data_IF_515139949318
#
_entry.id   IF_515139949318
#
_cell.length_a   1.000
_cell.length_b   1.000
_cell.length_c   1.000
_cell.angle_alpha   90.00
_cell.angle_beta   90.00
_cell.angle_gamma   90.00
#
_symmetry.space_group_name_H-M   'P 1'
#
loop_
_entity.id
_entity.type
_entity.pdbx_description
1 polymer ?
#
# COMPACT_ATOMS: atom_id res chain seq x y z
N UNK A 1 19.02 24.71 11.90
CA UNK A 1 19.92 24.96 11.10
C UNK A 1 20.48 23.82 10.05
N UNK A 2 20.01 22.79 10.09
CA UNK A 2 20.28 21.89 8.57
C UNK A 2 19.11 22.16 7.87
N UNK A 3 17.86 22.32 8.38
CA UNK A 3 16.56 22.12 7.50
C UNK A 3 15.94 23.36 7.05
N UNK A 4 15.66 23.60 5.70
CA UNK A 4 15.28 24.57 4.54
C UNK A 4 14.90 24.29 3.58
N UNK A 5 14.55 25.17 2.87
CA UNK A 5 13.93 24.96 1.54
C UNK A 5 15.14 25.05 0.34
N UNK A 6 16.93 25.55 0.49
CA UNK A 6 17.35 25.38 0.10
C UNK A 6 18.56 24.52 0.48
N UNK A 7 18.51 23.86 1.64
CA UNK A 7 19.26 23.04 2.50
C UNK A 7 19.05 21.77 2.70
N UNK A 8 18.30 21.36 3.11
CA UNK A 8 17.83 20.17 3.46
C UNK A 8 16.21 19.85 3.98
N UNK A 9 15.65 19.31 2.57
CA UNK A 9 14.10 18.88 2.41
C UNK A 9 13.82 17.34 3.11
N UNK A 10 13.30 17.55 4.59
CA UNK A 10 13.11 16.12 4.93
C UNK A 10 11.15 15.44 4.20
N UNK A 11 11.43 14.15 3.94
CA UNK A 11 10.28 13.60 3.99
C UNK A 11 9.99 12.22 4.95
N UNK A 12 8.55 12.35 4.11
CA UNK A 12 7.52 11.23 5.27
C UNK A 12 8.20 10.01 4.97
N UNK A 13 8.15 8.93 5.60
CA UNK A 13 8.44 7.45 5.12
C UNK A 13 7.46 6.44 5.97
N UNK A 14 7.90 5.85 6.17
CA UNK A 14 7.00 4.55 7.34
C UNK A 14 6.81 5.06 8.54
N UNK A 15 5.51 4.97 8.73
CA UNK A 15 5.07 5.66 10.13
C UNK A 15 4.55 7.03 10.41
N UNK A 16 5.58 7.84 9.02
CA UNK A 16 5.33 10.00 9.08
C UNK A 16 4.53 10.28 7.85
N UNK A 17 3.05 10.14 8.42
CA UNK A 17 2.27 10.89 7.47
C UNK A 17 1.95 12.48 7.44
N UNK A 18 0.89 13.09 6.88
CA UNK A 18 0.49 14.39 6.92
C UNK A 18 0.14 14.75 7.95
N UNK A 19 0.28 13.99 9.25
CA UNK A 19 0.03 14.69 10.49
C UNK A 19 1.40 14.61 10.94
N UNK A 20 2.01 14.08 10.92
CA UNK A 20 3.96 14.07 11.77
C UNK A 20 4.19 15.42 11.15
N UNK A 21 4.17 15.51 9.62
CA UNK A 21 4.88 16.27 8.69
C UNK A 21 4.09 17.97 9.11
N UNK A 22 2.94 17.83 9.53
CA UNK A 22 2.01 19.22 10.26
C UNK A 22 2.77 19.65 11.37
N UNK A 23 3.16 18.45 12.61
CA UNK A 23 3.46 18.96 13.76
C UNK A 23 5.25 19.13 13.45
N UNK A 24 6.19 18.73 12.03
CA UNK A 24 7.43 19.16 12.06
C UNK A 24 7.13 21.07 11.59
N UNK A 25 6.47 21.05 10.61
CA UNK A 25 5.97 22.08 9.55
C UNK A 25 5.44 23.36 10.56
N UNK A 26 4.87 22.95 11.32
CA UNK A 26 4.45 23.76 12.39
C UNK A 26 5.57 23.89 13.63
N UNK A 27 6.20 23.55 14.00
CA UNK A 27 7.69 23.75 14.54
C UNK A 27 8.81 24.29 13.72
N UNK A 28 8.97 24.57 12.36
CA UNK A 28 10.04 24.87 11.87
C UNK A 28 9.41 26.36 11.30
N UNK A 29 8.30 26.71 11.48
CA UNK A 29 7.71 27.59 10.97
C UNK A 29 7.52 28.64 12.74
N UNK A 30 7.70 27.76 13.51
CA UNK A 30 7.48 28.71 15.06
C UNK A 30 9.24 28.81 15.23
N UNK A 31 10.21 28.12 14.88
CA UNK A 31 11.50 28.85 15.21
C UNK A 31 12.32 29.66 14.20
N UNK A 32 11.49 29.56 12.56
CA UNK A 32 12.28 29.89 11.85
C UNK A 32 11.40 31.67 11.27
N UNK A 33 9.84 31.54 11.73
CA UNK A 33 9.24 32.81 11.21
C UNK A 33 8.59 32.87 9.39
N UNK A 34 9.16 31.55 8.96
CA UNK A 34 9.15 31.09 7.59
C UNK A 34 8.11 30.71 6.48
N UNK A 35 7.49 31.03 5.98
CA UNK A 35 6.16 29.86 5.35
C UNK A 35 7.10 29.72 4.31
N UNK A 36 7.48 28.41 4.15
CA UNK A 36 8.98 27.67 2.59
C UNK A 36 8.11 26.99 2.26
N UNK A 37 8.99 26.42 1.10
CA UNK A 37 8.77 24.72 0.48
C UNK A 37 9.92 23.81 1.35
N UNK A 38 9.61 24.02 2.65
CA UNK A 38 10.40 22.41 3.34
C UNK A 38 9.73 21.62 3.55
N UNK A 39 10.08 20.44 3.82
CA UNK A 39 9.43 19.19 4.35
C UNK A 39 8.30 18.89 2.83
N UNK A 40 7.92 17.54 2.87
CA UNK A 40 7.52 17.27 1.33
C UNK A 40 6.34 16.44 2.31
N UNK A 41 5.00 15.97 1.44
CA UNK A 41 3.61 15.24 2.59
C UNK A 41 3.31 16.48 3.56
N UNK A 42 3.48 18.02 2.95
CA UNK A 42 2.20 18.45 3.88
C UNK A 42 0.89 18.75 3.38
N UNK A 43 -0.20 18.72 4.28
CA UNK A 43 -1.43 19.48 3.89
C UNK A 43 -1.55 20.47 2.85
N UNK A 44 -2.48 20.49 2.26
CA UNK A 44 -2.92 21.92 1.53
C UNK A 44 -2.70 23.00 2.44
N UNK A 45 -3.18 23.46 3.67
CA UNK A 45 -3.16 24.68 4.53
C UNK A 45 -1.35 25.30 4.65
N UNK A 46 -0.75 23.88 4.41
CA UNK A 46 0.43 24.22 4.59
C UNK A 46 1.32 24.30 3.61
N UNK A 47 0.85 24.66 2.08
CA UNK A 47 1.55 24.15 0.38
C UNK A 47 1.68 23.22 -0.06
N UNK A 48 1.24 22.08 0.65
CA UNK A 48 1.32 20.68 0.16
C UNK A 48 0.63 20.84 -1.17
N UNK A 49 1.02 19.29 -1.85
CA UNK A 49 0.41 19.58 -3.09
C UNK A 49 -1.47 18.50 -2.89
N UNK A 50 -2.50 18.17 -3.86
CA UNK A 50 -3.09 17.98 -4.46
C UNK A 50 -2.68 16.63 -4.78
N UNK A 51 -3.67 15.50 -3.98
CA UNK A 51 -3.37 13.98 -4.70
C UNK A 51 -2.10 13.11 -4.38
N UNK A 52 -1.66 14.15 -3.45
CA UNK A 52 -0.24 13.62 -2.84
C UNK A 52 -0.23 12.24 -1.82
N UNK A 53 -1.34 12.36 -1.07
CA UNK A 53 -1.75 10.72 -0.58
C UNK A 53 -2.10 9.60 -1.11
N UNK A 54 -2.81 9.67 -2.12
CA UNK A 54 -2.77 8.78 -3.13
C UNK A 54 -2.21 8.43 -4.40
N UNK A 55 -0.96 9.13 -4.37
CA UNK A 55 0.06 9.60 -5.64
C UNK A 55 0.34 7.65 -5.76
N UNK A 56 0.87 7.21 -4.93
CA UNK A 56 1.99 6.30 -5.13
C UNK A 56 0.71 4.72 -5.27
N UNK A 57 -0.25 4.87 -4.46
CA UNK A 57 -0.93 3.74 -4.33
C UNK A 57 -1.95 3.68 -5.70
N UNK A 58 -2.11 4.98 -6.52
CA UNK A 58 -2.95 4.98 -7.52
C UNK A 58 -2.12 4.53 -8.85
N UNK A 59 -0.51 5.62 -8.47
CA UNK A 59 0.32 5.01 -9.41
C UNK A 59 0.80 3.82 -10.05
N UNK A 60 0.64 3.03 -8.61
CA UNK A 60 1.16 1.17 -8.85
C UNK A 60 0.15 0.45 -9.78
N UNK A 61 -1.14 1.39 -9.61
CA UNK A 61 -2.30 0.60 -10.26
C UNK A 61 -2.75 0.78 -11.43
N UNK A 62 -2.35 1.93 -12.01
CA UNK A 62 -1.97 2.60 -13.34
C UNK A 62 -1.29 1.62 -14.11
N UNK A 63 0.22 1.78 -13.90
CA UNK A 63 1.32 0.93 -14.30
C UNK A 63 0.80 -0.56 -14.61
N UNK A 64 0.19 -1.44 -13.44
CA UNK A 64 -0.09 -2.24 -13.61
C UNK A 64 -1.55 -2.22 -14.64
N UNK A 65 -2.42 -1.71 -14.90
CA UNK A 65 -3.53 -1.58 -15.78
C UNK A 65 -2.63 -1.88 -17.34
N UNK A 66 -1.90 -1.00 -17.60
CA UNK A 66 -0.83 -0.60 -18.98
C UNK A 66 0.04 -1.70 -18.70
N UNK A 67 0.52 -2.54 -18.15
CA UNK A 67 0.94 -3.63 -18.15
C UNK A 67 0.23 -4.72 -18.39
N UNK A 68 -0.65 -4.99 -17.93
CA UNK A 68 -2.35 -5.93 -18.13
C UNK A 68 -1.93 -5.66 -19.57
N UNK A 69 -2.88 -4.51 -20.19
CA UNK A 69 -2.95 -3.92 -21.48
C UNK A 69 -1.97 -4.50 -22.71
N UNK A 70 -1.20 -4.31 -22.42
CA UNK A 70 -0.33 -4.61 -23.38
C UNK A 70 -0.27 -6.30 -23.47
N UNK A 71 -0.26 -6.91 -22.69
CA UNK A 71 -0.18 -8.22 -22.35
C UNK A 71 -1.57 -8.98 -23.00
N UNK A 72 -2.51 -7.97 -23.25
CA UNK A 72 -3.85 -8.59 -23.90
C UNK A 72 -4.97 -9.35 -22.44
N UNK A 73 -4.50 -9.13 -21.43
CA UNK A 73 -5.19 -8.57 -20.33
C UNK A 73 -5.52 -7.54 -19.73
N UNK A 74 -6.58 -7.80 -18.63
CA UNK A 74 -7.77 -6.70 -17.93
C UNK A 74 -7.25 -7.13 -16.25
N UNK A 75 -7.48 -6.07 -15.60
CA UNK A 75 -7.45 -6.20 -14.10
C UNK A 75 -8.92 -5.98 -13.57
N UNK A 76 -10.16 -5.45 -14.72
CA UNK A 76 -11.41 -6.40 -13.95
C UNK A 76 -11.39 -7.66 -13.79
N UNK A 77 -12.24 -7.60 -12.97
CA UNK A 77 -12.90 -9.22 -12.03
C UNK A 77 -11.85 -9.84 -11.69
N UNK A 78 -10.25 -9.67 -11.47
CA UNK A 78 -9.14 -10.35 -11.26
C UNK A 78 -9.49 -10.09 -9.55
N UNK A 79 -9.12 -11.41 -9.20
CA UNK A 79 -8.71 -11.68 -7.85
C UNK A 79 -7.64 -10.80 -7.00
N UNK A 80 -7.58 -10.08 -6.21
CA UNK A 80 -6.34 -9.11 -5.90
C UNK A 80 -5.98 -9.30 -4.65
N UNK A 81 -4.70 -9.70 -4.16
CA UNK A 81 -3.76 -9.44 -2.82
C UNK A 81 -3.07 -8.47 -2.86
N UNK A 82 -3.29 -7.75 -1.66
CA UNK A 82 -2.82 -6.38 -0.85
C UNK A 82 -1.83 -6.41 -0.14
N UNK A 83 -0.49 -6.64 0.01
CA UNK A 83 -0.07 -6.32 1.26
C UNK A 83 0.19 -5.23 1.95
N UNK A 84 0.18 -4.91 3.54
CA UNK A 84 -0.04 -3.49 3.95
C UNK A 84 -1.33 -3.29 4.26
N UNK A 85 -1.76 -2.20 5.19
CA UNK A 85 -2.60 -1.64 5.59
C UNK A 85 -2.67 -0.05 5.67
N UNK A 86 -1.02 0.60 5.33
CA UNK A 86 -0.75 1.93 5.14
C UNK A 86 -1.42 2.56 4.16
N UNK A 87 -0.89 3.56 3.77
CA UNK A 87 -1.31 4.36 2.97
C UNK A 87 -1.01 3.85 1.44
N UNK A 88 0.02 3.34 1.11
CA UNK A 88 -0.01 2.80 -0.36
C UNK A 88 -0.76 1.57 -0.33
N UNK A 89 -0.70 1.02 0.30
CA UNK A 89 -2.03 0.14 -0.13
C UNK A 89 -3.27 0.39 0.08
N UNK A 90 -3.81 1.00 0.92
CA UNK A 90 -5.33 1.82 1.02
C UNK A 90 -5.85 1.84 -0.36
N UNK A 91 -4.80 2.92 -1.08
CA UNK A 91 -5.13 3.88 -2.56
C UNK A 91 -4.96 3.16 -3.35
N UNK A 92 -3.83 1.70 -3.20
CA UNK A 92 -4.20 0.63 -4.35
C UNK A 92 -5.27 0.11 -4.40
N UNK A 93 -5.82 -0.36 -3.28
CA UNK A 93 -6.86 -0.91 -2.84
C UNK A 93 -7.98 -0.46 -3.87
N UNK A 94 -7.60 0.82 -3.47
CA UNK A 94 -9.16 1.85 -4.01
C UNK A 94 -9.21 1.95 -5.31
N UNK A 95 -8.20 2.10 -5.92
CA UNK A 95 -7.71 2.22 -7.38
C UNK A 95 -8.69 0.74 -8.12
N UNK A 96 -7.72 -0.31 -7.79
CA UNK A 96 -7.82 -1.79 -7.90
C UNK A 96 -9.35 -2.09 -8.07
N UNK A 97 -10.37 -2.07 -6.85
CA UNK A 97 -11.59 -1.68 -6.76
C UNK A 97 -12.66 -0.80 -7.99
N UNK A 98 -11.42 0.14 -8.24
CA UNK A 98 -12.40 1.53 -9.26
C UNK A 98 -12.46 0.84 -10.60
N UNK A 99 -11.49 -0.14 -10.98
CA UNK A 99 -10.77 -0.70 -12.30
C UNK A 99 -11.23 -1.81 -12.15
N UNK A 100 -12.56 -2.61 -11.07
CA UNK A 100 -13.07 -3.40 -10.94
C UNK A 100 -12.95 -4.70 -10.05
N UNK A 101 -11.18 -4.87 -9.90
CA UNK A 101 -10.77 -5.76 -9.29
C UNK A 101 -11.48 -5.90 -8.10
N UNK A 102 -11.39 -7.31 -7.68
CA UNK A 102 -11.41 -8.21 -6.56
C UNK A 102 -10.60 -8.21 -5.80
N UNK A 103 -10.68 -7.40 -4.64
CA UNK A 103 -9.20 -7.42 -3.70
C UNK A 103 -9.96 -7.70 -2.49
N UNK A 104 -9.09 -9.42 -1.80
CA UNK A 104 -9.37 -10.24 -1.07
C UNK A 104 -8.87 -10.27 0.07
N UNK A 105 -7.81 -10.07 0.04
CA UNK A 105 -6.80 -9.59 1.25
C UNK A 105 -6.23 -8.28 1.30
N UNK A 106 -6.06 -7.96 2.52
CA UNK A 106 -5.05 -7.04 3.22
C UNK A 106 -4.16 -7.54 4.73
N UNK A 107 -3.14 -7.00 4.60
CA UNK A 107 -2.03 -7.23 5.76
C UNK A 107 -1.71 -6.20 6.76
N UNK A 108 -1.23 -6.58 7.84
CA UNK A 108 -0.52 -5.97 8.54
C UNK A 108 0.74 -6.51 9.13
N UNK A 109 1.27 -5.75 10.01
CA UNK A 109 2.79 -6.71 10.43
C UNK A 109 2.52 -7.44 11.98
N UNK A 110 1.14 -7.50 12.05
CA UNK A 110 0.47 -8.92 13.06
C UNK A 110 0.08 -9.62 12.26
N UNK A 111 -0.73 -9.63 11.11
CA UNK A 111 -1.35 -10.61 10.45
C UNK A 111 -2.07 -9.93 9.31
N UNK A 112 -2.76 -10.93 8.77
CA UNK A 112 -3.72 -10.59 7.52
C UNK A 112 -4.88 -10.68 7.79
N UNK A 113 -6.15 -9.76 6.86
CA UNK A 113 -7.53 -10.37 6.72
C UNK A 113 -8.09 -10.81 5.18
N UNK A 114 -8.84 -12.22 5.33
CA UNK A 114 -9.34 -12.62 3.93
C UNK A 114 -10.93 -12.39 4.32
N UNK A 115 -11.42 -11.72 2.78
CA UNK A 115 -12.56 -11.62 2.43
C UNK A 115 -12.92 -11.72 1.06
N UNK A 116 -13.74 -13.29 1.46
CA UNK A 116 -13.85 -14.47 -0.16
C UNK A 116 -14.87 -13.05 -1.00
N UNK A 117 -15.83 -12.27 -0.17
CA UNK A 117 -16.71 -11.04 -0.96
C UNK A 117 -16.39 -10.13 -1.24
N UNK A 118 -14.38 -10.14 -1.06
CA UNK A 118 -14.19 -8.48 -1.50
C UNK A 118 -13.81 -7.75 0.16
N UNK A 119 -12.83 -7.36 -0.28
CA UNK A 119 -12.22 -5.75 0.97
C UNK A 119 -13.44 -4.63 0.66
N UNK A 120 -14.07 -4.34 2.20
CA UNK A 120 -14.91 -3.43 2.24
C UNK A 120 -14.07 -2.07 2.59
N UNK A 121 -13.53 -1.22 1.73
CA UNK A 121 -12.51 -0.58 2.19
C UNK A 121 -12.36 0.96 2.70
N UNK A 122 -14.18 1.22 2.72
CA UNK A 122 -14.71 2.08 3.93
C UNK A 122 -14.26 1.92 5.62
N UNK A 123 -14.68 -0.18 5.69
CA UNK A 123 -14.22 -0.36 6.91
C UNK A 123 -12.66 0.21 7.21
N UNK A 124 -11.40 -0.77 6.27
CA UNK A 124 -10.48 -0.40 6.45
C UNK A 124 -9.43 1.30 6.48
N UNK A 125 -10.64 1.93 6.14
CA UNK A 125 -10.48 3.48 6.31
C UNK A 125 -10.67 4.54 7.35
N UNK A 126 -11.82 3.52 7.99
CA UNK A 126 -12.41 3.94 9.42
C UNK A 126 -10.88 3.49 10.16
N UNK A 127 -10.79 2.42 10.72
CA UNK A 127 -9.62 1.38 11.29
C UNK A 127 -8.61 1.93 11.37
N UNK A 128 -7.89 2.46 9.79
CA UNK A 128 -6.82 2.86 10.00
C UNK A 128 -6.31 4.65 9.96
N UNK A 129 -7.03 5.19 9.14
CA UNK A 129 -7.36 6.67 9.19
C UNK A 129 -7.99 7.31 10.50
N UNK A 130 -8.80 6.97 10.51
CA UNK A 130 -9.41 7.27 11.69
C UNK A 130 -9.30 7.02 13.03
N UNK A 131 -9.43 5.87 13.02
CA UNK A 131 -8.99 5.36 14.68
C UNK A 131 -7.76 4.71 14.63
N UNK A 132 -7.03 4.55 13.83
CA UNK A 132 -5.50 4.08 13.93
C UNK A 132 -5.43 2.71 14.35
N UNK A 133 -6.03 2.16 14.42
CA UNK A 133 -6.24 0.78 15.06
C UNK A 133 -5.61 -0.42 13.76
N UNK A 134 -5.63 -1.97 14.52
CA UNK A 134 -5.19 -2.73 13.62
C UNK A 134 -5.70 -3.53 12.48
N UNK A 135 -5.28 -4.16 11.32
CA UNK A 135 -6.32 -4.46 10.65
C UNK A 135 -7.36 -5.60 11.25
N UNK A 136 -6.71 -6.53 11.99
CA UNK A 136 -7.55 -7.57 12.68
C UNK A 136 -8.77 -7.10 13.17
N UNK A 137 -9.05 -5.97 13.68
CA UNK A 137 -10.21 -5.11 14.04
C UNK A 137 -11.53 -5.19 12.58
N UNK A 138 -11.08 -5.75 11.63
CA UNK A 138 -11.71 -5.46 10.30
C UNK A 138 -12.49 -6.46 10.47
N UNK A 139 -12.08 -7.75 10.79
CA UNK A 139 -12.83 -8.99 11.12
C UNK A 139 -13.67 -9.37 12.57
N UNK A 140 -13.90 -8.11 12.88
CA UNK A 140 -14.81 -8.00 14.00
C UNK A 140 -15.58 -7.16 13.54
N UNK A 141 -15.82 -6.30 12.46
CA UNK A 141 -16.73 -5.57 12.07
C UNK A 141 -17.72 -6.23 10.76
N UNK A 142 -16.50 -7.09 10.01
CA UNK A 142 -16.90 -7.38 9.03
C UNK A 142 -17.21 -9.32 8.91
N UNK A 143 -18.55 -9.65 9.48
CA UNK A 143 -18.64 -11.16 10.11
C UNK A 143 -18.14 -12.28 8.62
N UNK A 144 -18.30 -11.75 7.34
CA UNK A 144 -17.50 -12.70 6.32
C UNK A 144 -15.84 -12.90 5.99
N UNK A 145 -14.94 -11.61 6.82
CA UNK A 145 -14.03 -11.89 6.95
C UNK A 145 -12.91 -12.59 8.08
N UNK A 146 -11.91 -13.10 7.54
CA UNK A 146 -11.59 -13.91 8.71
C UNK A 146 -9.86 -13.28 9.12
N UNK A 147 -9.41 -13.42 10.20
CA UNK A 147 -7.97 -12.61 10.72
C UNK A 147 -7.14 -14.01 10.65
N UNK A 148 -6.07 -13.63 10.58
CA UNK A 148 -5.11 -15.06 10.62
C UNK A 148 -4.06 -14.33 11.38
N UNK A 149 -3.27 -14.51 12.10
CA UNK A 149 -2.10 -14.14 12.67
C UNK A 149 -0.64 -14.47 12.22
N UNK A 150 0.32 -13.82 12.02
CA UNK A 150 1.51 -14.05 11.52
C UNK A 150 1.01 -14.02 9.72
N UNK A 151 2.48 -14.79 9.00
CA UNK A 151 2.77 -14.50 7.69
C UNK A 151 1.91 -15.39 6.85
N UNK A 152 1.59 -15.32 5.72
CA UNK A 152 0.72 -16.35 4.81
C UNK A 152 -0.32 -15.41 3.93
N UNK A 153 0.02 -14.30 3.60
CA UNK A 153 -0.94 -13.41 2.76
C UNK A 153 -0.97 -13.98 1.14
N UNK A 154 0.45 -14.09 0.64
CA UNK A 154 0.77 -14.86 -0.21
C UNK A 154 0.61 -16.48 -0.74
N UNK A 155 -0.20 -17.48 0.11
CA UNK A 155 -0.96 -18.56 0.21
C UNK A 155 -1.88 -18.49 -0.17
N UNK A 156 -2.53 -17.03 -0.77
CA UNK A 156 -3.83 -17.16 -1.02
C UNK A 156 -3.50 -17.42 -2.39
N UNK A 157 -4.76 -18.05 -3.22
CA UNK A 157 -4.95 -18.09 -4.66
C UNK A 157 -5.61 -16.60 -5.26
N UNK A 158 -5.17 -15.98 -5.99
CA UNK A 158 -5.12 -15.08 -6.83
C UNK A 158 -4.52 -14.94 -8.13
N UNK A 159 -5.17 -14.07 -9.11
CA UNK A 159 -4.63 -13.26 -10.39
C UNK A 159 -3.62 -12.69 -9.94
N UNK A 160 -3.55 -11.52 -8.98
CA UNK A 160 -2.58 -10.23 -9.52
C UNK A 160 -2.20 -10.60 -7.69
N UNK A 161 -0.66 -9.84 -7.35
CA UNK A 161 -0.51 -9.75 -6.74
C UNK A 161 0.06 -8.25 -6.16
N UNK A 162 -0.51 -7.45 -5.17
CA UNK A 162 0.14 -6.12 -4.86
C UNK A 162 1.32 -6.03 -3.56
N UNK A 163 2.42 -6.33 -3.69
CA UNK A 163 3.22 -6.39 -2.28
C UNK A 163 3.89 -4.35 -2.22
N UNK A 164 2.95 -4.12 -0.96
CA UNK A 164 2.59 -2.36 -0.67
C UNK A 164 3.11 -2.04 0.67
N UNK A 165 3.22 -2.82 1.72
CA UNK A 165 4.13 -3.08 2.49
C UNK A 165 5.60 -2.87 3.13
N UNK A 166 6.26 -3.80 3.14
CA UNK A 166 7.96 -3.42 3.46
C UNK A 166 8.65 -4.14 2.28
N UNK A 167 10.06 -3.48 2.76
CA UNK A 167 10.89 -4.40 1.72
C UNK A 167 11.23 -5.78 2.29
N UNK A 168 11.36 -6.46 1.21
CA UNK A 168 11.72 -7.94 1.54
C UNK A 168 10.91 -8.43 2.11
N UNK A 169 9.44 -8.34 2.22
CA UNK A 169 8.29 -8.89 1.82
C UNK A 169 8.05 -10.42 1.50
N UNK A 170 7.94 -10.43 0.09
CA UNK A 170 8.01 -11.63 -0.50
C UNK A 170 8.87 -12.58 -0.71
N UNK A 171 9.06 -13.64 -0.29
CA UNK A 171 10.38 -14.51 -0.24
C UNK A 171 10.28 -15.15 -1.45
N UNK A 172 11.17 -16.40 -1.35
CA UNK A 172 11.33 -17.05 -2.61
C UNK A 172 9.89 -18.61 -2.46
N UNK A 173 9.65 -18.37 -1.32
CA UNK A 173 8.77 -19.76 -0.87
C UNK A 173 7.24 -19.48 -1.11
N UNK A 174 7.36 -17.73 -0.92
CA UNK A 174 6.19 -16.79 -0.88
C UNK A 174 5.71 -16.48 -2.75
N UNK A 175 6.96 -16.44 -3.21
CA UNK A 175 7.12 -16.51 -4.90
C UNK A 175 6.60 -17.71 -5.69
N UNK A 176 6.97 -18.79 -4.97
CA UNK A 176 6.55 -20.00 -5.58
C UNK A 176 5.02 -20.96 -5.20
N UNK A 177 4.38 -20.20 -3.80
CA UNK A 177 3.01 -20.33 -3.66
C UNK A 177 2.18 -19.42 -4.59
N UNK A 178 2.38 -18.14 -4.67
CA UNK A 178 2.21 -17.50 -5.97
C UNK A 178 1.54 -18.23 -7.22
N UNK A 179 2.69 -18.63 -7.79
CA UNK A 179 3.25 -19.00 -9.03
C UNK A 179 2.27 -20.95 -9.28
N UNK A 180 2.15 -21.15 -8.27
CA UNK A 180 1.81 -22.33 -7.74
C UNK A 180 -0.34 -22.54 -7.66
N UNK A 181 -0.07 -21.18 -7.35
CA UNK A 181 -1.70 -20.92 -6.70
C UNK A 181 -2.27 -19.59 -8.02
N UNK A 182 -1.36 -19.65 -9.26
CA UNK A 182 -2.27 -19.40 -10.37
C UNK A 182 -1.74 -17.74 -10.81
N UNK A 183 -0.81 -17.28 -9.69
CA UNK A 183 -1.04 -15.68 -9.79
C UNK A 183 0.23 -15.50 -11.23
N UNK A 184 -0.47 -14.43 -11.96
CA UNK A 184 -0.03 -14.11 -13.49
C UNK A 184 0.39 -12.60 -12.92
N UNK A 185 0.65 -11.95 -12.50
CA UNK A 185 1.40 -10.82 -11.82
C UNK A 185 1.33 -9.94 -10.86
N UNK A 186 2.53 -9.48 -10.72
CA UNK A 186 2.92 -8.93 -9.38
C UNK A 186 3.36 -7.65 -9.19
N UNK A 187 2.54 -6.58 -9.15
CA UNK A 187 3.21 -4.99 -9.52
C UNK A 187 3.96 -4.74 -8.06
N UNK A 188 5.08 -4.25 -7.27
CA UNK A 188 5.35 -3.74 -6.43
C UNK A 188 5.14 -2.22 -5.93
N UNK A 189 4.29 -1.92 -4.93
CA UNK A 189 3.99 -0.81 -4.29
C UNK A 189 5.07 0.09 -3.27
N UNK A 190 5.87 -1.19 -2.33
CA UNK A 190 6.93 -0.67 -1.64
C UNK A 190 7.98 -0.43 -2.26
N UNK A 191 9.27 0.09 -1.57
CA UNK A 191 10.41 -0.15 -1.91
C UNK A 191 11.03 -1.81 -2.06
N UNK A 192 11.33 -2.38 -3.02
CA UNK A 192 12.36 -3.33 -3.28
C UNK A 192 11.23 -4.33 -2.42
N UNK A 193 10.26 -4.96 -2.36
CA UNK A 193 9.49 -5.93 -1.65
C UNK A 193 9.49 -7.24 -1.77
N UNK A 194 10.02 -7.51 -3.21
CA UNK A 194 10.48 -8.92 -3.23
C UNK A 194 11.79 -9.40 -3.31
N UNK A 195 12.53 -10.44 -2.78
CA UNK A 195 14.01 -10.54 -2.58
C UNK A 195 14.34 -10.99 -3.53
N UNK A 196 15.85 -11.03 -4.11
CA UNK A 196 16.09 -11.45 -5.27
C UNK A 196 16.16 -12.95 -5.84
N UNK A 197 15.79 -13.63 -5.03
CA UNK A 197 15.90 -15.24 -5.14
C UNK A 197 14.37 -15.52 -5.42
N UNK A 198 13.00 -14.03 -4.64
CA UNK A 198 11.99 -14.08 -5.31
C UNK A 198 11.87 -13.67 -6.80
N UNK A 199 12.38 -13.02 -7.20
CA UNK A 199 12.48 -12.02 -8.45
C UNK A 199 12.87 -13.18 -10.01
N UNK A 200 13.92 -13.75 -9.28
CA UNK A 200 14.81 -14.94 -10.14
C UNK A 200 13.24 -16.02 -10.66
N UNK A 201 12.18 -16.54 -9.85
CA UNK A 201 11.39 -17.27 -9.59
C UNK A 201 10.62 -17.13 -10.74
N UNK A 202 9.69 -15.20 -10.07
CA UNK A 202 8.94 -14.85 -10.86
C UNK A 202 9.47 -14.93 -12.55
N UNK A 203 10.40 -14.44 -13.33
CA UNK A 203 11.66 -14.80 -14.26
C UNK A 203 11.17 -15.85 -15.25
N UNK A 204 11.54 -16.98 -14.17
CA UNK A 204 11.74 -18.53 -14.99
C UNK A 204 10.40 -19.34 -15.25
N UNK A 205 9.33 -18.79 -14.58
CA UNK A 205 8.02 -19.40 -14.86
C UNK A 205 7.57 -18.85 -15.41
#
# INVERSE_FOLDING_TARGET
KYIGADVDVPAGDIGTGGREIGYMYGQYKRLTGLYEGVLTGKGLTFGGSLARTQATGYGLVYMLDEMLKHNGKEIAGKTVLVSGSGNVAIYAVEKAQQYGAKVVAMSDSNGYIYDADGIKLDVVKEIKEVRRGRIKEYADAVPTAVYTEGKGIWTIPCDIALPCATQNELNLDDAKALLANGCFAVAEGANMPSTREARSEEHTS
#
